data_IF_603767665441
#
_entry.id   IF_603767665441
#
_cell.length_a   1.000
_cell.length_b   1.000
_cell.length_c   1.000
_cell.angle_alpha   90.00
_cell.angle_beta   90.00
_cell.angle_gamma   90.00
#
_symmetry.space_group_name_H-M   'P 1'
#
loop_
_entity.id
_entity.type
_entity.pdbx_description
1 polymer ?
#
# COMPACT_ATOMS: atom_id res chain seq x y z
N UNK A 1 6.43 16.01 -67.60
CA UNK A 1 6.62 16.49 -66.57
C UNK A 1 7.59 15.93 -65.22
N UNK A 2 8.06 16.03 -64.70
CA UNK A 2 8.86 15.38 -63.36
C UNK A 2 7.76 15.48 -62.44
N UNK A 3 7.52 13.91 -62.34
CA UNK A 3 6.52 13.10 -61.58
C UNK A 3 6.58 13.89 -59.76
N UNK A 4 7.99 13.64 -59.38
CA UNK A 4 8.50 14.07 -58.01
C UNK A 4 9.48 15.27 -57.88
N UNK A 5 9.24 16.34 -56.86
CA UNK A 5 10.08 17.71 -57.23
C UNK A 5 10.34 17.73 -55.35
N UNK A 6 11.66 18.04 -54.85
CA UNK A 6 12.19 18.17 -53.65
C UNK A 6 12.53 19.79 -53.29
N UNK A 7 11.52 19.95 -52.36
CA UNK A 7 11.71 21.30 -51.93
C UNK A 7 12.70 21.31 -50.34
N UNK A 8 13.53 21.61 -50.40
CA UNK A 8 14.29 21.10 -49.02
C UNK A 8 16.13 21.90 -49.00
N UNK A 9 16.76 21.75 -48.22
CA UNK A 9 18.46 22.24 -48.29
C UNK A 9 19.16 21.35 -49.01
N UNK A 10 20.20 21.70 -50.10
CA UNK A 10 20.94 20.90 -50.61
C UNK A 10 22.16 20.68 -49.52
N UNK A 11 22.12 19.41 -49.34
CA UNK A 11 23.07 18.95 -48.18
C UNK A 11 24.30 18.23 -48.86
N UNK A 12 24.84 18.66 -50.14
CA UNK A 12 26.03 18.66 -50.65
C UNK A 12 26.57 19.41 -52.03
N UNK A 13 28.02 19.94 -52.74
CA UNK A 13 28.06 20.97 -53.69
C UNK A 13 28.12 19.98 -54.76
N UNK A 14 28.29 18.89 -54.30
CA UNK A 14 28.44 18.02 -56.27
C UNK A 14 26.63 17.58 -56.16
N UNK A 15 25.89 18.60 -56.87
CA UNK A 15 24.54 18.21 -57.26
C UNK A 15 24.49 19.37 -58.58
N UNK A 16 23.34 18.10 -59.34
CA UNK A 16 23.82 18.56 -60.78
C UNK A 16 22.36 18.97 -61.41
N UNK A 17 22.24 19.54 -62.53
CA UNK A 17 21.10 20.03 -63.26
C UNK A 17 19.79 18.70 -63.60
N UNK A 18 20.34 17.66 -63.28
CA UNK A 18 19.37 16.83 -63.50
C UNK A 18 18.34 16.24 -62.44
N UNK A 19 19.07 16.86 -60.75
CA UNK A 19 18.52 16.34 -60.06
C UNK A 19 17.00 16.63 -59.46
N UNK A 20 16.08 16.62 -58.62
CA UNK A 20 14.98 16.80 -58.23
C UNK A 20 14.77 18.03 -57.76
N UNK A 21 15.86 18.62 -57.46
CA UNK A 21 15.50 19.91 -56.48
C UNK A 21 14.64 21.54 -57.33
N UNK A 22 14.09 21.99 -56.87
CA UNK A 22 13.04 23.05 -57.73
C UNK A 22 14.00 23.73 -56.83
N UNK A 23 14.57 24.59 -58.07
CA UNK A 23 15.17 26.01 -58.10
C UNK A 23 14.05 27.32 -57.09
N UNK A 24 14.61 27.87 -56.74
CA UNK A 24 14.02 28.82 -56.25
C UNK A 24 14.63 30.31 -56.84
N UNK A 25 13.36 31.61 -56.81
CA UNK A 25 14.21 32.94 -57.23
C UNK A 25 15.38 33.24 -57.40
N UNK A 26 15.93 33.22 -55.80
CA UNK A 26 16.64 33.87 -55.15
C UNK A 26 18.00 32.75 -53.77
N UNK A 27 19.36 32.96 -53.78
CA UNK A 27 19.75 32.29 -53.16
C UNK A 27 19.37 32.58 -51.66
N UNK A 28 18.75 33.69 -51.01
CA UNK A 28 18.00 33.63 -49.71
C UNK A 28 17.09 33.21 -49.67
N UNK A 29 15.98 33.09 -50.63
CA UNK A 29 14.38 32.32 -50.74
C UNK A 29 15.64 31.11 -50.36
N UNK A 30 16.37 30.39 -51.23
CA UNK A 30 16.83 28.84 -51.57
C UNK A 30 17.44 28.30 -49.82
N UNK A 31 17.88 29.23 -49.40
CA UNK A 31 18.39 28.75 -48.18
C UNK A 31 17.63 29.33 -47.16
N UNK A 32 16.89 29.70 -47.17
CA UNK A 32 16.13 30.10 -46.05
C UNK A 32 14.56 30.13 -45.92
N UNK A 33 13.79 28.87 -47.05
CA UNK A 33 12.41 28.44 -47.48
C UNK A 33 11.94 27.65 -46.07
N UNK A 34 12.64 27.18 -45.27
CA UNK A 34 11.93 26.43 -44.17
C UNK A 34 12.16 26.85 -42.59
N UNK A 35 12.60 28.02 -42.87
CA UNK A 35 12.65 28.52 -41.65
C UNK A 35 11.33 29.05 -40.90
N UNK A 36 11.39 28.80 -39.43
CA UNK A 36 10.04 29.50 -39.38
C UNK A 36 9.55 31.07 -39.41
N UNK A 37 8.39 31.04 -39.70
CA UNK A 37 7.40 32.44 -39.58
C UNK A 37 6.56 32.73 -38.57
N UNK A 38 6.35 34.05 -38.99
CA UNK A 38 5.05 34.21 -38.07
C UNK A 38 4.02 35.03 -38.33
N UNK A 39 2.91 34.29 -38.12
CA UNK A 39 1.59 34.82 -38.27
C UNK A 39 0.72 34.86 -37.31
N UNK A 40 0.05 36.42 -37.37
CA UNK A 40 -0.97 36.55 -36.41
C UNK A 40 -2.56 37.00 -37.61
N UNK A 41 -3.41 36.05 -37.10
CA UNK A 41 -4.65 36.29 -37.80
C UNK A 41 -5.80 36.49 -36.77
N UNK A 42 -6.50 37.39 -37.26
CA UNK A 42 -7.72 37.90 -36.78
C UNK A 42 -8.71 37.15 -35.62
N UNK A 43 -9.76 37.34 -35.31
CA UNK A 43 -10.83 36.30 -34.62
C UNK A 43 -11.48 35.80 -36.07
N UNK A 44 -11.36 36.36 -37.29
CA UNK A 44 -12.28 35.56 -38.50
C UNK A 44 -10.81 35.18 -39.30
N UNK A 45 -9.56 34.58 -39.20
CA UNK A 45 -9.00 33.89 -39.23
C UNK A 45 -8.45 34.54 -41.13
N UNK A 46 -8.58 36.14 -41.07
CA UNK A 46 -7.65 36.66 -41.76
C UNK A 46 -6.32 36.58 -41.22
N UNK A 47 -5.22 36.44 -41.95
CA UNK A 47 -3.93 37.03 -42.10
C UNK A 47 -3.64 38.48 -42.17
N UNK A 48 -3.57 39.36 -40.23
CA UNK A 48 -3.19 40.36 -40.50
C UNK A 48 -1.46 41.05 -40.49
N UNK A 49 -0.37 39.78 -40.12
CA UNK A 49 0.82 39.59 -40.00
C UNK A 49 1.25 38.48 -40.54
N UNK A 50 2.20 38.56 -41.49
CA UNK A 50 2.85 37.64 -41.87
C UNK A 50 4.35 37.90 -41.93
N UNK A 51 5.60 37.47 -41.53
CA UNK A 51 7.26 37.39 -41.68
C UNK A 51 7.52 36.50 -41.40
N UNK A 52 8.43 36.28 -42.37
CA UNK A 52 9.70 35.39 -41.97
C UNK A 52 10.65 35.29 -42.22
N UNK A 53 11.78 34.87 -41.80
CA UNK A 53 13.28 35.05 -41.54
C UNK A 53 13.96 36.38 -42.38
N UNK A 54 13.74 36.08 -43.51
CA UNK A 54 14.21 37.14 -45.07
C UNK A 54 13.70 38.45 -44.17
N UNK A 55 12.01 38.32 -44.10
CA UNK A 55 12.05 39.86 -43.71
C UNK A 55 12.37 40.44 -42.91
N UNK A 56 12.41 39.52 -41.42
CA UNK A 56 13.48 39.34 -40.43
C UNK A 56 14.82 40.55 -40.66
N UNK A 57 15.39 39.50 -41.42
CA UNK A 57 16.89 39.94 -41.93
C UNK A 57 16.89 41.54 -42.62
N UNK A 58 15.64 41.23 -43.44
CA UNK A 58 15.73 42.67 -44.71
C UNK A 58 15.14 44.39 -43.93
N UNK A 59 14.28 43.70 -42.56
CA UNK A 59 14.00 44.72 -42.13
C UNK A 59 15.18 45.40 -41.19
N UNK A 60 16.00 44.51 -40.55
CA UNK A 60 16.99 45.39 -39.63
C UNK A 60 18.20 45.88 -40.45
N UNK A 61 18.35 45.65 -42.23
CA UNK A 61 18.79 45.88 -43.13
C UNK A 61 18.60 47.14 -43.55
N UNK A 62 16.78 47.71 -43.62
CA UNK A 62 16.65 48.63 -44.09
C UNK A 62 16.45 49.54 -43.15
N UNK A 63 16.61 49.23 -41.62
CA UNK A 63 17.10 50.18 -40.33
C UNK A 63 18.01 50.63 -40.06
N UNK A 64 19.51 49.98 -41.23
CA UNK A 64 21.02 50.43 -40.68
C UNK A 64 21.76 49.59 -40.19
N UNK A 65 21.21 48.36 -39.57
CA UNK A 65 21.88 47.60 -39.23
C UNK A 65 22.61 46.63 -40.04
N UNK A 66 23.87 46.00 -39.41
CA UNK A 66 25.02 44.93 -40.24
C UNK A 66 23.96 43.53 -40.27
N UNK A 67 23.88 43.25 -41.51
CA UNK A 67 23.22 41.78 -41.71
C UNK A 67 24.72 40.59 -42.42
N UNK A 68 25.46 41.24 -42.25
CA UNK A 68 26.80 40.29 -43.21
C UNK A 68 27.14 39.14 -42.30
N UNK A 69 26.68 39.47 -41.19
CA UNK A 69 27.19 37.80 -40.42
C UNK A 69 25.77 37.73 -39.41
N UNK A 70 24.61 36.79 -39.97
CA UNK A 70 23.53 36.62 -38.77
C UNK A 70 23.77 35.46 -37.95
N UNK A 71 25.10 34.62 -37.83
CA UNK A 71 25.41 34.01 -36.89
C UNK A 71 25.82 35.13 -35.40
N UNK A 72 26.39 35.95 -35.88
CA UNK A 72 26.89 36.95 -34.91
C UNK A 72 25.39 38.41 -34.30
N UNK A 73 24.50 38.37 -35.66
CA UNK A 73 23.10 38.87 -35.29
C UNK A 73 22.03 38.11 -34.37
N UNK A 74 22.13 37.20 -34.53
CA UNK A 74 21.56 36.28 -33.75
C UNK A 74 22.13 35.27 -32.52
N UNK A 75 23.23 35.57 -32.10
CA UNK A 75 23.95 35.63 -30.75
C UNK A 75 23.55 35.62 -29.17
N UNK A 76 22.56 35.02 -28.79
CA UNK A 76 21.88 35.23 -27.44
C UNK A 76 22.84 34.63 -26.68
N UNK A 77 23.06 35.79 -25.39
CA UNK A 77 23.67 34.95 -24.23
C UNK A 77 22.77 34.52 -23.17
N UNK A 78 21.65 34.64 -23.35
CA UNK A 78 20.59 33.84 -22.15
C UNK A 78 19.00 33.41 -22.88
N UNK A 79 19.36 32.62 -22.81
CA UNK A 79 17.77 31.60 -23.43
C UNK A 79 16.83 31.58 -22.04
N UNK A 80 15.34 31.65 -22.55
CA UNK A 80 14.14 31.05 -21.74
C UNK A 80 14.16 30.00 -21.82
N UNK A 81 14.37 29.13 -20.47
CA UNK A 81 14.50 28.03 -20.70
C UNK A 81 12.99 27.55 -20.08
N UNK A 82 12.17 26.94 -20.82
CA UNK A 82 11.37 26.45 -20.62
C UNK A 82 10.81 24.96 -19.69
N UNK A 83 11.76 24.50 -19.03
CA UNK A 83 11.73 22.75 -18.59
C UNK A 83 10.18 22.46 -18.38
N UNK A 84 9.80 21.66 -18.98
CA UNK A 84 8.51 21.25 -19.15
C UNK A 84 8.47 19.72 -17.80
N UNK A 85 8.62 20.53 -16.89
CA UNK A 85 8.68 19.71 -15.43
C UNK A 85 7.16 20.73 -14.35
N UNK A 86 7.22 19.83 -14.08
CA UNK A 86 6.16 20.14 -12.81
C UNK A 86 7.34 20.72 -11.53
N UNK A 87 7.08 21.80 -11.17
CA UNK A 87 8.12 22.45 -10.28
C UNK A 87 7.26 21.92 -8.39
N UNK A 88 6.27 21.94 -8.78
CA UNK A 88 5.80 21.26 -7.28
C UNK A 88 6.17 20.09 -7.08
N UNK A 89 6.63 18.53 -7.85
CA UNK A 89 6.70 17.41 -7.89
C UNK A 89 8.32 17.40 -7.41
N UNK A 90 8.97 18.24 -8.02
CA UNK A 90 10.43 18.70 -7.88
C UNK A 90 10.94 19.08 -6.68
N UNK A 91 9.72 19.87 -6.12
CA UNK A 91 10.65 20.94 -5.04
C UNK A 91 9.83 19.39 -3.53
N UNK A 92 8.45 19.52 -3.93
CA UNK A 92 8.60 17.79 -2.96
C UNK A 92 8.65 16.37 -2.86
N UNK A 93 9.80 16.08 -3.84
CA UNK A 93 9.62 14.72 -3.96
C UNK A 93 9.71 13.51 -3.09
N UNK A 94 10.01 14.62 -1.43
CA UNK A 94 10.15 13.43 -1.05
C UNK A 94 9.06 13.27 -0.54
N UNK A 95 7.82 13.64 -0.52
CA UNK A 95 6.96 13.57 -0.31
C UNK A 95 5.68 13.18 -0.97
N UNK A 96 6.38 12.57 -2.35
CA UNK A 96 6.03 12.02 -3.92
C UNK A 96 6.53 10.46 -3.42
N UNK A 97 5.64 9.67 -4.04
CA UNK A 97 5.86 8.17 -4.00
C UNK A 97 6.65 7.90 -5.47
N UNK A 98 7.64 7.20 -5.63
CA UNK A 98 8.81 7.09 -6.90
C UNK A 98 8.81 5.87 -7.08
N UNK A 99 8.15 5.13 -6.35
CA UNK A 99 8.02 3.32 -6.67
C UNK A 99 6.94 3.25 -7.81
N UNK A 100 7.17 2.38 -8.89
CA UNK A 100 6.52 1.77 -9.52
C UNK A 100 4.78 1.35 -9.17
N UNK A 101 5.27 0.87 -7.60
CA UNK A 101 3.90 0.35 -7.04
C UNK A 101 3.40 0.71 -6.27
N UNK A 102 3.80 1.97 -5.77
CA UNK A 102 3.43 2.92 -4.58
C UNK A 102 3.88 2.77 -3.48
N UNK A 103 3.54 3.26 -2.52
CA UNK A 103 3.87 2.77 -0.86
C UNK A 103 3.22 1.98 -0.50
N UNK A 104 4.10 0.94 0.68
CA UNK A 104 3.48 0.27 1.52
C UNK A 104 2.41 -0.04 1.94
N UNK A 105 1.56 -0.76 1.63
CA UNK A 105 -0.08 -0.97 2.03
C UNK A 105 0.07 -1.63 3.61
N UNK A 106 -0.22 -0.38 4.23
CA UNK A 106 -0.45 -1.17 5.61
C UNK A 106 -1.74 -2.03 5.95
N UNK A 107 -1.65 -2.76 6.77
CA UNK A 107 -3.48 -3.08 7.33
C UNK A 107 -3.94 -2.75 8.66
N UNK A 108 -5.02 -2.56 8.40
CA UNK A 108 -5.84 -1.65 9.66
C UNK A 108 -6.33 -2.94 9.81
N UNK A 109 -6.70 -3.10 11.23
CA UNK A 109 -7.36 -4.47 11.49
C UNK A 109 -8.20 -3.77 12.64
N UNK A 110 -9.42 -4.49 12.83
CA UNK A 110 -10.37 -4.13 13.91
C UNK A 110 -10.62 -4.63 15.37
N UNK A 111 -11.29 -4.52 16.58
CA UNK A 111 -11.11 -5.03 17.84
C UNK A 111 -12.15 -6.66 17.17
N UNK A 112 -10.76 -7.44 17.95
CA UNK A 112 -11.59 -8.47 18.10
C UNK A 112 -12.95 -8.86 18.32
N UNK A 113 -13.31 -9.91 17.44
CA UNK A 113 -14.96 -10.25 18.01
C UNK A 113 -14.30 -11.36 19.18
N UNK A 114 -15.65 -11.40 20.43
CA UNK A 114 -15.21 -11.80 21.40
C UNK A 114 -16.11 -13.33 21.07
N UNK A 115 -15.97 -14.56 20.43
CA UNK A 115 -16.11 -15.84 19.86
C UNK A 115 -16.35 -16.21 21.49
N UNK A 116 -17.37 -16.83 21.91
CA UNK A 116 -16.91 -18.33 22.78
C UNK A 116 -17.09 -19.38 22.31
N UNK A 117 -16.43 -20.49 22.80
CA UNK A 117 -16.41 -21.67 22.34
C UNK A 117 -16.48 -22.57 23.59
N UNK A 118 -16.95 -23.43 23.38
CA UNK A 118 -17.40 -24.68 25.14
C UNK A 118 -16.76 -25.78 24.71
N UNK A 119 -15.90 -26.54 25.15
CA UNK A 119 -15.23 -27.79 24.85
C UNK A 119 -15.90 -28.59 25.90
N UNK A 120 -15.97 -29.71 26.30
CA UNK A 120 -16.27 -30.64 27.45
C UNK A 120 -15.03 -31.37 27.42
N UNK A 121 -14.69 -31.86 28.39
CA UNK A 121 -12.84 -32.56 29.14
C UNK A 121 -13.43 -33.72 30.09
N UNK A 122 -13.80 -34.57 29.37
CA UNK A 122 -13.75 -36.08 29.74
C UNK A 122 -12.14 -36.91 30.30
N UNK A 123 -12.46 -37.84 31.06
CA UNK A 123 -11.43 -38.76 31.43
C UNK A 123 -11.74 -40.20 30.71
N UNK A 124 -11.02 -40.72 29.93
CA UNK A 124 -10.63 -42.15 28.73
C UNK A 124 -9.87 -42.99 30.10
N UNK A 125 -10.56 -43.61 30.43
CA UNK A 125 -9.27 -45.16 31.37
C UNK A 125 -9.32 -45.86 30.09
N UNK A 126 -7.47 -46.49 30.02
CA UNK A 126 -6.99 -47.03 29.29
C UNK A 126 -6.33 -48.31 30.47
N UNK A 127 -6.76 -49.21 29.78
CA UNK A 127 -6.22 -50.70 30.32
C UNK A 127 -5.13 -50.27 31.64
N UNK A 128 -4.18 -49.36 31.38
CA UNK A 128 -2.77 -49.20 32.04
C UNK A 128 -2.62 -47.31 32.14
N UNK A 129 -3.32 -46.89 31.46
CA UNK A 129 -3.04 -45.16 31.27
C UNK A 129 -4.46 -44.23 31.58
N UNK A 130 -4.78 -43.54 32.05
CA UNK A 130 -5.36 -42.41 32.33
C UNK A 130 -5.26 -41.16 30.98
N UNK A 131 -6.04 -40.86 30.06
CA UNK A 131 -5.97 -39.40 29.15
C UNK A 131 -6.99 -38.91 29.33
N UNK A 132 -7.39 -37.47 28.57
CA UNK A 132 -8.19 -36.43 28.48
C UNK A 132 -8.55 -36.71 27.03
N UNK A 133 -10.21 -36.63 26.98
CA UNK A 133 -10.88 -36.27 25.85
C UNK A 133 -11.83 -35.29 25.85
N UNK A 134 -11.09 -34.26 24.32
CA UNK A 134 -12.37 -33.43 24.59
C UNK A 134 -13.16 -33.61 23.33
N UNK A 135 -14.30 -33.27 23.39
CA UNK A 135 -15.50 -33.37 22.57
C UNK A 135 -15.48 -31.87 21.90
N UNK A 136 -15.55 -31.38 20.60
CA UNK A 136 -16.48 -32.72 19.61
C UNK A 136 -15.70 -33.45 18.90
N UNK A 137 -14.88 -33.85 18.42
CA UNK A 137 -13.90 -34.95 18.20
C UNK A 137 -14.13 -36.47 19.41
N UNK A 138 -13.81 -36.41 20.23
CA UNK A 138 -14.12 -37.67 21.17
C UNK A 138 -13.36 -38.65 21.16
N UNK A 139 -12.25 -38.86 20.44
CA UNK A 139 -11.75 -39.86 19.64
C UNK A 139 -10.60 -40.21 19.94
N UNK A 140 -9.65 -38.78 20.06
CA UNK A 140 -8.47 -38.20 20.31
C UNK A 140 -7.88 -38.33 21.54
N UNK A 141 -6.88 -39.19 22.59
CA UNK A 141 -6.40 -38.79 23.22
C UNK A 141 -5.05 -38.32 23.28
N UNK A 142 -5.49 -37.14 24.61
CA UNK A 142 -4.67 -36.11 24.78
C UNK A 142 -4.48 -34.90 23.48
N UNK A 143 -5.32 -34.02 22.81
CA UNK A 143 -5.21 -34.06 21.24
C UNK A 143 -4.73 -32.22 21.38
N UNK A 144 -3.87 -31.99 20.45
CA UNK A 144 -3.32 -30.32 20.23
C UNK A 144 -4.61 -29.92 19.81
N UNK A 145 -5.22 -28.72 20.55
CA UNK A 145 -5.97 -27.89 20.43
C UNK A 145 -5.59 -26.88 19.58
N UNK A 146 -6.10 -26.14 18.58
CA UNK A 146 -6.07 -24.52 17.84
C UNK A 146 -6.26 -23.88 18.86
N UNK A 147 -6.25 -23.00 19.59
CA UNK A 147 -7.03 -21.89 20.39
C UNK A 147 -6.33 -20.51 19.63
N UNK A 148 -7.05 -19.42 19.40
CA UNK A 148 -6.83 -18.04 18.90
C UNK A 148 -6.63 -17.23 20.35
N UNK A 149 -5.66 -15.84 19.66
CA UNK A 149 -5.58 -14.84 20.62
C UNK A 149 -6.85 -14.50 20.55
N UNK A 150 -7.78 -13.85 21.89
CA UNK A 150 -8.50 -12.95 21.79
C UNK A 150 -9.77 -13.23 21.83
N UNK A 151 -10.45 -14.86 21.93
CA UNK A 151 -11.21 -15.45 22.17
C UNK A 151 -11.37 -16.21 23.28
N UNK A 152 -12.36 -16.31 24.16
CA UNK A 152 -12.52 -16.97 24.93
C UNK A 152 -13.11 -18.13 25.17
N UNK A 153 -12.52 -19.34 25.47
CA UNK A 153 -12.83 -20.33 25.55
C UNK A 153 -12.99 -21.29 27.23
N UNK A 154 -14.47 -22.29 27.10
CA UNK A 154 -15.29 -22.42 28.14
C UNK A 154 -14.75 -23.94 28.21
N UNK A 155 -14.29 -24.63 29.14
CA UNK A 155 -14.22 -26.00 29.16
C UNK A 155 -14.74 -26.12 30.17
N UNK A 156 -15.78 -27.12 29.91
CA UNK A 156 -16.31 -28.10 30.81
C UNK A 156 -15.65 -29.29 31.46
N UNK A 157 -15.05 -29.40 32.49
CA UNK A 157 -14.57 -30.16 33.60
C UNK A 157 -15.22 -31.33 33.85
N UNK A 158 -14.95 -32.53 33.88
CA UNK A 158 -15.55 -33.65 34.17
C UNK A 158 -14.40 -35.20 34.53
N UNK A 159 -13.21 -34.41 35.35
CA UNK A 159 -11.90 -35.34 35.61
C UNK A 159 -11.60 -35.35 37.44
N UNK A 160 -12.58 -36.31 37.70
CA UNK A 160 -12.69 -36.74 39.16
C UNK A 160 -11.14 -37.71 39.04
N UNK A 161 -11.06 -36.82 40.48
CA UNK A 161 -9.10 -37.63 40.72
C UNK A 161 -7.73 -37.01 39.67
N UNK A 162 -8.45 -36.69 38.54
CA UNK A 162 -7.27 -36.07 37.83
C UNK A 162 -7.04 -34.45 37.63
N UNK A 163 -7.04 -33.31 38.74
CA UNK A 163 -7.72 -31.82 38.49
C UNK A 163 -6.77 -30.90 37.06
N UNK A 164 -7.50 -31.09 36.53
CA UNK A 164 -7.32 -29.78 35.00
C UNK A 164 -6.45 -28.57 35.52
N UNK A 165 -5.70 -28.73 34.67
CA UNK A 165 -4.63 -27.14 34.99
C UNK A 165 -4.19 -26.49 33.49
N UNK A 166 -3.76 -25.83 33.54
CA UNK A 166 -3.20 -25.11 32.06
C UNK A 166 -1.73 -23.73 32.92
N UNK A 167 -0.86 -24.90 31.93
CA UNK A 167 0.71 -24.68 32.59
C UNK A 167 1.68 -24.01 31.18
N UNK A 168 2.90 -23.64 31.43
CA UNK A 168 3.77 -22.71 30.47
C UNK A 168 4.42 -24.10 29.83
N UNK A 169 4.85 -25.33 31.03
CA UNK A 169 5.52 -26.45 30.88
C UNK A 169 5.64 -27.44 31.26
N UNK A 170 5.08 -28.85 30.24
CA UNK A 170 4.19 -29.88 30.54
C UNK A 170 5.77 -30.53 32.03
N UNK A 171 5.00 -30.03 33.31
CA UNK A 171 5.70 -30.43 34.41
C UNK A 171 4.31 -30.48 35.38
N UNK A 172 4.86 -31.55 36.95
CA UNK A 172 3.96 -31.62 37.79
C UNK A 172 3.89 -30.35 39.08
N UNK A 173 5.48 -29.18 38.59
CA UNK A 173 5.44 -28.48 39.42
C UNK A 173 3.86 -27.47 39.81
N UNK A 174 3.57 -26.97 40.70
CA UNK A 174 2.95 -25.77 40.63
C UNK A 174 3.58 -24.91 40.12
N UNK A 175 5.02 -24.02 39.81
CA UNK A 175 5.50 -23.14 39.48
C UNK A 175 5.33 -22.57 38.31
N UNK A 176 4.85 -23.40 37.35
CA UNK A 176 4.73 -23.30 36.00
C UNK A 176 2.92 -22.90 35.44
N UNK A 177 2.53 -23.08 36.74
CA UNK A 177 0.45 -22.07 36.08
C UNK A 177 0.85 -21.32 35.80
N UNK A 178 0.02 -21.40 34.14
CA UNK A 178 -0.45 -19.99 33.51
C UNK A 178 -1.75 -19.43 34.07
N UNK A 179 -1.66 -18.37 35.16
CA UNK A 179 -2.54 -18.00 35.74
C UNK A 179 -2.89 -16.69 35.09
N UNK A 180 -2.53 -16.00 33.93
CA UNK A 180 -2.81 -14.64 33.01
C UNK A 180 -4.04 -15.50 32.14
N UNK A 181 -5.53 -14.73 32.53
CA UNK A 181 -7.02 -15.18 31.52
C UNK A 181 -7.13 -16.40 31.81
N UNK A 182 -6.75 -17.15 32.87
CA UNK A 182 -7.70 -18.37 32.94
C UNK A 182 -8.10 -18.40 34.70
N UNK A 183 -9.66 -18.72 34.90
CA UNK A 183 -10.50 -18.44 35.81
C UNK A 183 -10.24 -19.54 36.80
N UNK A 184 -9.64 -20.63 36.75
CA UNK A 184 -9.80 -21.32 37.44
C UNK A 184 -8.26 -22.58 37.80
N UNK A 185 -7.81 -23.26 38.75
CA UNK A 185 -6.87 -24.06 38.33
C UNK A 185 -7.11 -25.70 39.08
N UNK A 186 -6.42 -26.54 38.94
CA UNK A 186 -6.89 -27.91 39.49
C UNK A 186 -8.36 -28.11 39.41
N UNK A 187 -8.78 -28.25 38.48
CA UNK A 187 -10.41 -27.74 38.79
C UNK A 187 -10.74 -30.03 38.67
N UNK A 188 -11.53 -30.19 39.24
CA UNK A 188 -12.16 -31.60 38.75
C UNK A 188 -13.69 -31.84 38.55
N UNK A 189 -14.05 -30.89 38.89
CA UNK A 189 -15.52 -30.82 38.32
C UNK A 189 -15.84 -29.42 38.17
N UNK A 190 -16.63 -29.02 36.73
CA UNK A 190 -16.91 -27.60 36.63
C UNK A 190 -16.39 -27.16 35.78
N UNK A 191 -16.53 -25.45 35.25
CA UNK A 191 -16.02 -25.07 34.14
C UNK A 191 -15.31 -24.11 34.19
N UNK A 192 -13.76 -24.50 33.56
CA UNK A 192 -12.95 -23.03 33.71
C UNK A 192 -13.09 -22.30 32.33
N UNK A 193 -12.91 -21.42 32.49
CA UNK A 193 -12.81 -20.07 31.66
C UNK A 193 -11.31 -19.08 31.41
N UNK A 194 -11.52 -19.41 29.68
CA UNK A 194 -10.07 -18.79 29.50
C UNK A 194 -10.46 -17.99 28.68
N UNK A 195 -10.65 -16.60 28.56
CA UNK A 195 -10.18 -15.77 27.76
C UNK A 195 -8.28 -15.47 27.56
N UNK A 196 -7.97 -16.09 25.89
CA UNK A 196 -6.51 -16.00 25.28
C UNK A 196 -6.21 -14.33 25.77
N UNK A 197 -5.20 -14.10 26.17
CA UNK A 197 -4.93 -12.94 26.18
C UNK A 197 -4.16 -12.60 24.66
N UNK A 198 -3.77 -11.08 24.77
CA UNK A 198 -3.29 -10.47 22.81
C UNK A 198 -1.69 -11.31 23.36
N UNK A 199 -1.44 -11.25 24.33
CA UNK A 199 0.47 -11.58 24.90
C UNK A 199 0.70 -13.27 25.28
N UNK A 200 -0.39 -13.81 24.93
CA UNK A 200 -0.08 -14.97 25.11
C UNK A 200 0.80 -15.78 24.22
N UNK A 201 1.66 -17.03 24.59
CA UNK A 201 2.70 -17.52 24.61
C UNK A 201 1.78 -18.26 23.29
N UNK A 202 3.01 -18.57 22.27
CA UNK A 202 2.44 -19.77 21.45
C UNK A 202 2.06 -20.82 21.43
N UNK A 203 2.79 -21.22 22.83
CA UNK A 203 2.39 -22.71 23.28
C UNK A 203 2.09 -23.22 24.69
N UNK A 204 1.09 -23.40 25.12
CA UNK A 204 0.62 -23.79 26.32
C UNK A 204 0.43 -24.91 26.41
N UNK A 205 0.65 -25.73 27.57
CA UNK A 205 0.29 -26.93 28.25
C UNK A 205 -1.32 -27.56 29.02
N UNK A 206 -1.90 -28.22 28.86
CA UNK A 206 -2.92 -28.44 29.68
C UNK A 206 -2.71 -29.93 30.12
N UNK A 207 -2.95 -30.48 31.48
CA UNK A 207 -2.74 -31.65 31.79
C UNK A 207 -3.16 -31.84 33.46
N UNK A 208 -2.91 -32.70 33.66
CA UNK A 208 -3.23 -32.80 34.96
C UNK A 208 -2.51 -32.81 36.22
N UNK A 209 -2.60 -32.04 37.21
CA UNK A 209 -1.66 -31.56 38.34
C UNK A 209 -0.91 -32.86 38.96
N UNK A 210 -1.35 -33.72 39.02
CA UNK A 210 -0.60 -35.32 39.44
C UNK A 210 0.00 -36.26 38.75
N UNK A 211 -0.40 -36.34 36.87
CA UNK A 211 -0.22 -37.28 36.40
C UNK A 211 0.57 -36.64 35.25
N UNK A 212 1.90 -37.16 34.97
CA UNK A 212 2.82 -36.24 34.18
C UNK A 212 1.83 -37.03 32.17
N UNK A 213 1.80 -38.14 32.83
CA UNK A 213 1.01 -38.77 30.89
C UNK A 213 0.13 -38.15 31.04
N UNK A 214 -0.98 -37.47 31.54
CA UNK A 214 -2.49 -37.06 31.33
C UNK A 214 -1.99 -35.80 31.01
N UNK A 215 -1.33 -34.99 29.90
CA UNK A 215 -1.05 -33.65 29.10
C UNK A 215 -1.01 -33.80 27.84
N UNK A 216 -1.67 -32.43 27.10
CA UNK A 216 -2.17 -31.90 26.21
C UNK A 216 -1.94 -30.62 25.11
N UNK A 217 -1.60 -30.13 24.02
CA UNK A 217 -0.68 -29.15 24.17
C UNK A 217 -2.10 -28.10 23.08
N UNK A 218 -1.80 -26.52 24.04
CA UNK A 218 -2.75 -25.47 23.18
C UNK A 218 -1.38 -25.08 21.77
N UNK A 219 -1.46 -25.06 21.18
CA UNK A 219 -0.98 -23.73 20.41
C UNK A 219 -1.91 -23.06 19.95
N UNK A 220 -1.44 -21.80 19.92
CA UNK A 220 -1.66 -20.40 20.21
C UNK A 220 -1.50 -19.68 18.98
N UNK A 221 -2.78 -19.42 18.23
CA UNK A 221 -2.64 -18.61 16.60
C UNK A 221 -3.08 -16.90 16.87
N UNK A 222 -2.43 -16.28 16.10
CA UNK A 222 -3.29 -14.79 15.68
C UNK A 222 -4.35 -14.86 14.96
N UNK A 223 -5.72 -14.13 15.34
CA UNK A 223 -6.84 -14.16 14.61
C UNK A 223 -7.06 -12.86 13.87
N UNK A 224 -5.93 -13.01 12.59
CA UNK A 224 -5.87 -11.94 11.96
C UNK A 224 -7.66 -11.27 11.15
N UNK A 225 -8.36 -12.39 11.17
CA UNK A 225 -9.34 -12.37 10.46
C UNK A 225 -10.90 -12.15 11.20
N UNK A 226 -10.51 -12.07 12.53
CA UNK A 226 -12.12 -12.21 13.19
C UNK A 226 -12.09 -11.03 13.99
N UNK A 227 -11.78 -9.81 13.62
CA UNK A 227 -11.88 -8.77 13.78
C UNK A 227 -12.87 -7.36 13.23
N UNK A 228 -13.54 -7.13 13.89
CA UNK A 228 -14.45 -5.73 13.77
C UNK A 228 -14.54 -4.52 13.36
N UNK A 229 -14.11 -3.65 12.73
CA UNK A 229 -13.73 -2.10 12.05
C UNK A 229 -15.09 -1.77 11.61
N UNK A 230 -15.66 -0.62 12.22
CA UNK A 230 -16.38 0.12 11.52
C UNK A 230 -15.09 1.96 11.15
N UNK A 231 -14.84 1.85 9.90
CA UNK A 231 -14.64 2.57 9.31
C UNK A 231 -14.50 3.97 9.44
N UNK A 232 -16.12 4.48 9.12
CA UNK A 232 -16.89 5.81 9.31
C UNK A 232 -16.49 6.15 10.89
N UNK A 233 -16.91 5.32 11.72
CA UNK A 233 -16.95 5.65 13.21
C UNK A 233 -15.75 5.45 14.53
N UNK A 234 -14.43 4.97 13.83
CA UNK A 234 -13.52 4.03 14.36
C UNK A 234 -12.19 4.75 13.90
N UNK A 235 -12.51 5.37 12.58
CA UNK A 235 -11.17 6.10 11.64
C UNK A 235 -11.32 7.05 11.20
N UNK A 236 -12.45 7.49 10.65
CA UNK A 236 -12.65 8.86 10.15
C UNK A 236 -13.13 10.09 10.97
N UNK A 237 -12.68 11.30 10.89
CA UNK A 237 -13.17 12.25 11.52
C UNK A 237 -12.02 12.52 12.68
N UNK A 238 -11.23 11.41 13.21
CA UNK A 238 -10.58 11.51 14.28
C UNK A 238 -9.31 12.29 14.00
N UNK A 239 -8.20 13.02 15.10
CA UNK A 239 -7.24 13.47 14.85
C UNK A 239 -6.25 12.80 14.66
N UNK A 240 -5.94 11.67 15.80
CA UNK A 240 -4.88 10.69 15.55
C UNK A 240 -5.32 9.57 15.92
N UNK A 241 -4.55 8.24 15.08
CA UNK A 241 -4.49 7.22 15.26
C UNK A 241 -3.51 6.53 15.95
N UNK A 242 -3.60 5.09 16.58
CA UNK A 242 -2.77 4.15 16.60
C UNK A 242 -2.68 3.53 16.50
N UNK A 243 -1.96 2.33 15.82
CA UNK A 243 -2.32 1.21 15.50
C UNK A 243 -1.82 0.14 16.43
N UNK A 244 -2.75 -0.57 16.75
CA UNK A 244 -2.49 -1.90 17.56
C UNK A 244 -1.05 -2.54 17.70
N UNK A 245 -0.42 -2.50 17.19
CA UNK A 245 1.16 -2.54 17.16
C UNK A 245 2.43 -1.37 17.59
N UNK A 246 1.55 -0.08 17.89
CA UNK A 246 1.82 1.20 18.38
C UNK A 246 2.47 2.18 17.36
N UNK A 247 2.43 1.64 16.07
CA UNK A 247 2.59 2.43 15.02
C UNK A 247 1.52 3.53 14.90
N UNK A 248 1.81 4.96 14.88
CA UNK A 248 1.35 6.08 14.64
C UNK A 248 0.73 6.42 12.76
N UNK A 249 -0.50 6.59 12.78
CA UNK A 249 -1.23 6.94 11.46
C UNK A 249 -0.40 8.21 10.92
N UNK A 250 0.29 8.44 9.77
CA UNK A 250 0.69 9.84 8.89
C UNK A 250 -0.14 9.96 7.78
N UNK A 251 -0.08 11.44 7.46
CA UNK A 251 -0.62 12.05 5.92
C UNK A 251 0.49 10.87 5.05
N UNK A 252 -0.09 10.65 3.90
CA UNK A 252 0.04 9.89 2.46
C UNK A 252 0.41 8.66 2.59
N UNK A 253 0.31 7.67 4.55
CA UNK A 253 0.13 6.56 4.06
C UNK A 253 -0.94 5.60 3.49
N UNK A 254 -0.76 4.69 2.34
CA UNK A 254 -1.54 3.64 2.14
C UNK A 254 -2.39 2.66 3.33
N UNK A 255 -3.60 2.57 3.30
CA UNK A 255 -3.95 1.82 4.21
C UNK A 255 -5.31 0.84 3.24
N UNK A 256 -5.54 -0.67 3.83
CA UNK A 256 -6.62 -1.73 4.00
C UNK A 256 -7.10 -2.25 4.90
N UNK A 257 -8.48 -1.90 5.17
CA UNK A 257 -8.83 -2.61 6.05
C UNK A 257 -8.88 -4.10 5.91
N UNK A 258 -8.94 -4.92 6.95
CA UNK A 258 -9.03 -6.61 7.11
C UNK A 258 -10.30 -6.73 8.43
N UNK A 259 -10.55 -7.92 8.28
CA UNK A 259 -11.86 -8.38 9.18
C UNK A 259 -12.80 -8.02 8.58
N UNK A 260 -14.04 -7.82 9.16
CA UNK A 260 -15.52 -7.66 8.78
C UNK A 260 -15.39 -5.80 8.78
N UNK A 261 -14.84 -5.34 7.91
CA UNK A 261 -15.04 -3.80 7.74
C UNK A 261 -16.70 -3.37 7.53
N UNK A 262 -16.94 -2.19 8.21
CA UNK A 262 -18.33 -1.47 7.71
C UNK A 262 -17.63 -0.50 7.57
N UNK A 263 -18.35 0.33 6.67
CA UNK A 263 -19.19 0.12 5.42
C UNK A 263 -18.13 -0.71 4.55
N UNK A 264 -18.75 -2.09 3.78
CA UNK A 264 -18.90 -2.69 2.55
C UNK A 264 -17.55 -1.79 1.51
N UNK A 265 -18.05 -0.82 1.33
CA UNK A 265 -16.72 0.06 0.39
C UNK A 265 -15.22 0.05 0.89
N UNK A 266 -15.06 -0.34 2.21
CA UNK A 266 -13.56 0.15 3.01
C UNK A 266 -12.87 -1.31 2.38
N UNK A 267 -13.37 -2.85 1.99
CA UNK A 267 -13.86 -3.86 2.37
C UNK A 267 -12.31 -4.37 1.31
N UNK A 268 -12.54 -3.95 0.33
CA UNK A 268 -11.19 -4.54 -1.12
C UNK A 268 -10.84 -3.39 -1.53
N UNK A 269 -10.69 -2.35 -1.42
CA UNK A 269 -10.04 -1.28 -1.89
C UNK A 269 -9.01 -0.95 -0.76
N UNK A 270 -8.00 -0.31 -1.91
CA UNK A 270 -6.56 0.63 -0.43
C UNK A 270 -7.21 1.94 -0.43
N UNK A 271 -6.63 2.89 0.37
CA UNK A 271 -6.92 3.85 0.34
C UNK A 271 -5.46 4.66 1.00
N UNK A 272 -5.99 6.24 0.21
CA UNK A 272 -4.77 7.37 1.23
C UNK A 272 -5.51 7.49 2.36
N UNK A 273 -4.02 7.95 3.32
CA UNK A 273 -4.88 8.67 4.43
C UNK A 273 -4.53 10.04 4.09
N UNK A 274 -5.22 11.25 4.63
CA UNK A 274 -4.95 12.58 4.57
C UNK A 274 -5.85 13.16 6.01
N UNK A 275 -5.04 14.60 6.66
CA UNK A 275 -5.87 14.85 7.12
C UNK A 275 -5.91 14.71 8.88
N UNK A 276 -4.40 13.96 9.03
CA UNK A 276 -3.90 13.47 10.37
C UNK A 276 -3.15 14.89 11.19
N UNK A 277 -3.88 15.11 12.31
CA UNK A 277 -3.61 16.07 13.10
C UNK A 277 -4.87 16.97 12.91
N UNK A 278 -5.85 17.00 12.19
CA UNK A 278 -6.74 18.33 11.74
C UNK A 278 -7.93 16.93 11.97
N UNK A 279 -8.13 16.38 10.93
CA UNK A 279 -9.84 15.50 10.53
C UNK A 279 -9.17 14.19 9.42
N UNK A 280 -8.95 13.37 10.27
CA UNK A 280 -8.32 11.77 9.34
C UNK A 280 -9.79 11.71 8.09
N UNK A 281 -9.02 11.71 6.94
CA UNK A 281 -9.54 11.77 5.28
C UNK A 281 -9.35 10.22 5.21
N UNK A 282 -10.19 9.86 4.09
CA UNK A 282 -9.20 8.48 3.25
C UNK A 282 -9.56 8.64 1.55
N UNK A 283 -8.72 8.88 1.36
CA UNK A 283 -9.21 9.23 -0.25
C UNK A 283 -8.40 7.48 -1.09
N UNK A 284 -9.66 7.43 -2.02
CA UNK A 284 -9.62 6.02 -2.76
C UNK A 284 -8.38 6.42 -3.76
N UNK A 285 -7.55 5.32 -3.89
CA UNK A 285 -6.12 5.02 -4.80
C UNK A 285 -6.58 4.37 -6.03
N UNK A 286 -8.41 4.34 -6.77
CA UNK A 286 -8.23 4.61 -7.86
C UNK A 286 -9.58 5.71 -8.27
#
# INVERSE_FOLDING_TARGET
QKLSAYYGRKSSKAYTTSDVYVPEVSSDRENYKLEPGTVIKDDLDNTIFYKDYIDYINQIKALGGNVDNHSILNKQEFYAWAPHIHWDKFYNFREYYWMTYGPLTVSVTGQQENVQSTYTVEIKNNVDSYAYLFTPDGLTQNPSLKLYRGQTYNFDISTQGLPFTIKTVRSLSSDYLYNDGVSAQNVESGTVIFPVPINAPDLLYYGSANDINVFGEFKIYNISENTSINVDADFIGKKTYIFEDGTKLSNGMKVNFRGNVTPDKYKTDEWYVEGVGNEIKLVHEK
#
